data_IF_566161967947
#
_entry.id   IF_566161967947
#
_cell.length_a   1.000
_cell.length_b   1.000
_cell.length_c   1.000
_cell.angle_alpha   90.00
_cell.angle_beta   90.00
_cell.angle_gamma   90.00
#
_symmetry.space_group_name_H-M   'P 1'
#
loop_
_entity.id
_entity.type
_entity.pdbx_description
1 polymer ?
#
# COMPACT_ATOMS: atom_id res chain seq x y z
N UNK A 1 12.90 -14.76 15.29
CA UNK A 1 12.20 -13.42 16.10
C UNK A 1 11.02 -12.76 14.99
N UNK A 2 11.30 -13.03 14.14
CA UNK A 2 10.04 -12.32 12.30
C UNK A 2 9.72 -13.69 11.64
N UNK A 3 8.75 -13.07 11.06
CA UNK A 3 8.20 -13.69 9.61
C UNK A 3 7.50 -12.96 8.64
N UNK A 4 7.10 -13.66 7.34
CA UNK A 4 7.02 -12.68 6.71
C UNK A 4 5.63 -13.39 5.56
N UNK A 5 4.75 -12.67 5.30
CA UNK A 5 3.83 -13.36 4.09
C UNK A 5 3.72 -12.51 3.07
N UNK A 6 3.92 -13.07 2.31
CA UNK A 6 3.43 -12.32 0.63
C UNK A 6 1.83 -12.94 0.56
N UNK A 7 0.93 -12.41 0.19
CA UNK A 7 -0.39 -12.67 -0.41
C UNK A 7 -0.23 -13.04 -1.64
N UNK A 8 -0.61 -14.36 -1.69
CA UNK A 8 -0.69 -15.56 -2.81
C UNK A 8 0.59 -16.51 -3.00
N UNK A 9 1.42 -16.00 -2.01
CA UNK A 9 2.89 -16.94 -2.19
C UNK A 9 2.84 -17.84 -0.85
N UNK A 10 3.33 -18.83 -0.94
CA UNK A 10 3.73 -19.59 0.63
C UNK A 10 4.36 -18.55 1.17
N UNK A 11 4.67 -18.87 2.75
CA UNK A 11 4.89 -18.18 3.94
C UNK A 11 6.58 -17.95 3.70
N UNK A 12 7.29 -16.99 3.05
CA UNK A 12 8.86 -17.09 2.83
C UNK A 12 9.80 -17.90 4.03
N UNK A 13 10.85 -18.31 3.46
CA UNK A 13 11.50 -19.20 4.29
C UNK A 13 12.27 -18.16 5.38
N UNK A 14 13.02 -18.87 6.76
CA UNK A 14 13.81 -18.19 7.46
C UNK A 14 14.61 -17.66 7.36
N UNK A 15 14.60 -15.90 7.85
CA UNK A 15 15.09 -14.75 7.66
C UNK A 15 16.57 -15.44 7.66
N UNK A 16 17.72 -14.50 6.60
CA UNK A 16 18.87 -14.52 6.83
C UNK A 16 19.42 -13.55 8.07
N UNK A 17 19.77 -13.94 9.15
CA UNK A 17 20.41 -13.23 9.63
C UNK A 17 21.87 -12.18 9.20
N UNK A 18 21.51 -10.87 9.34
CA UNK A 18 22.79 -10.60 8.79
C UNK A 18 23.81 -10.01 10.25
N UNK A 19 23.18 -9.23 11.21
CA UNK A 19 23.80 -9.40 12.24
C UNK A 19 23.07 -9.29 13.35
N UNK A 20 23.02 -9.36 14.93
CA UNK A 20 22.30 -9.55 15.74
C UNK A 20 21.09 -8.89 16.22
N UNK A 21 21.48 -7.44 15.28
CA UNK A 21 19.79 -6.64 15.17
C UNK A 21 19.52 -6.54 13.97
N UNK A 22 19.96 -6.97 12.96
CA UNK A 22 19.50 -7.02 11.55
C UNK A 22 19.58 -8.26 10.73
N UNK A 23 18.01 -8.57 10.01
CA UNK A 23 17.95 -9.30 9.37
C UNK A 23 17.43 -9.02 8.18
N UNK A 24 17.35 -10.05 6.93
CA UNK A 24 16.88 -9.56 5.98
C UNK A 24 15.88 -10.76 5.36
N UNK A 25 15.27 -10.47 4.44
CA UNK A 25 14.27 -11.32 3.80
C UNK A 25 14.48 -11.10 1.89
N UNK A 26 14.73 -12.18 1.23
CA UNK A 26 14.99 -12.05 -0.06
C UNK A 26 13.73 -12.34 -0.75
N UNK A 27 12.68 -11.02 -1.36
CA UNK A 27 11.72 -11.23 -1.69
C UNK A 27 12.04 -11.19 -3.32
N UNK A 28 11.72 -12.64 -3.96
CA UNK A 28 11.65 -13.09 -5.17
C UNK A 28 10.39 -12.98 -6.46
N UNK A 29 10.59 -12.26 -7.59
CA UNK A 29 9.98 -12.23 -8.21
C UNK A 29 9.10 -10.51 -7.36
N UNK A 30 9.88 -9.82 -7.59
CA UNK A 30 9.09 -8.27 -6.95
C UNK A 30 8.44 -8.04 -7.57
N UNK A 31 8.02 -7.71 -9.13
CA UNK A 31 7.36 -7.06 -9.75
C UNK A 31 5.78 -7.63 -9.68
N UNK A 32 5.74 -8.52 -8.84
CA UNK A 32 3.96 -9.03 -8.88
C UNK A 32 3.47 -8.93 -7.28
N UNK A 33 4.77 -8.47 -6.12
CA UNK A 33 4.70 -7.83 -4.81
C UNK A 33 3.89 -6.56 -4.87
N UNK A 34 2.59 -6.39 -3.86
CA UNK A 34 1.61 -5.56 -4.00
C UNK A 34 1.19 -4.95 -2.74
N UNK A 35 1.57 -6.05 -1.45
CA UNK A 35 1.59 -6.20 -0.08
C UNK A 35 2.45 -7.18 1.07
N UNK A 36 3.27 -6.05 1.69
CA UNK A 36 4.13 -7.23 2.49
C UNK A 36 3.33 -7.35 4.11
N UNK A 37 3.23 -8.05 4.15
CA UNK A 37 2.71 -8.37 5.59
C UNK A 37 4.12 -9.12 6.27
N UNK A 38 4.59 -8.46 7.61
CA UNK A 38 5.31 -8.16 8.57
C UNK A 38 5.12 -8.66 10.24
N UNK A 39 5.01 -9.96 10.93
CA UNK A 39 5.06 -10.13 12.15
C UNK A 39 5.94 -10.61 13.00
N UNK A 40 6.01 -10.32 14.15
CA UNK A 40 6.64 -11.24 15.03
C UNK A 40 5.86 -12.65 15.50
N UNK A 41 7.13 -13.73 15.57
CA UNK A 41 6.53 -15.17 15.79
C UNK A 41 6.10 -15.34 17.31
N UNK A 42 6.45 -14.37 18.05
CA UNK A 42 6.07 -14.70 19.63
C UNK A 42 7.22 -15.62 19.81
N UNK A 43 7.93 -16.31 19.43
CA UNK A 43 8.99 -16.92 20.29
C UNK A 43 10.04 -15.86 20.89
N UNK A 44 9.87 -14.90 20.82
CA UNK A 44 10.73 -13.97 21.38
C UNK A 44 10.32 -12.55 21.46
N UNK A 45 10.24 -11.62 23.00
CA UNK A 45 9.68 -10.44 22.47
C UNK A 45 10.88 -9.71 22.18
N UNK A 46 11.30 -7.64 21.81
CA UNK A 46 11.74 -7.09 21.56
C UNK A 46 12.06 -7.02 23.19
N UNK A 47 13.48 -6.94 23.66
CA UNK A 47 14.22 -5.94 24.88
C UNK A 47 13.34 -4.89 25.24
N UNK A 48 13.50 -4.40 26.50
CA UNK A 48 12.85 -3.30 26.97
C UNK A 48 13.36 -1.93 26.15
N UNK A 49 12.67 -0.87 25.64
CA UNK A 49 13.31 0.15 25.41
C UNK A 49 13.40 -0.06 23.79
N UNK A 50 13.43 -1.23 23.04
CA UNK A 50 14.20 -1.72 21.64
C UNK A 50 12.24 -1.66 20.78
N UNK A 51 12.52 -1.35 19.36
CA UNK A 51 11.68 -1.93 18.77
C UNK A 51 12.19 -1.99 17.24
N UNK A 52 11.66 -2.64 16.34
CA UNK A 52 12.30 -2.93 14.81
C UNK A 52 11.78 -1.62 14.18
N UNK A 53 12.83 -1.24 12.66
CA UNK A 53 12.51 -0.77 12.06
C UNK A 53 12.42 -1.87 10.57
N UNK A 54 10.76 -1.57 9.84
CA UNK A 54 11.06 -2.18 8.66
C UNK A 54 11.22 -1.34 6.88
N UNK A 55 12.11 -2.04 6.34
CA UNK A 55 12.67 -1.14 5.34
C UNK A 55 12.78 -2.21 4.01
N UNK A 56 12.59 -1.57 3.17
CA UNK A 56 12.66 -2.10 1.42
C UNK A 56 13.73 -1.90 0.75
N UNK A 57 14.42 -2.41 0.20
CA UNK A 57 15.30 -2.23 -1.21
C UNK A 57 14.45 -2.56 -2.28
N UNK A 58 13.92 -1.88 -3.13
CA UNK A 58 14.01 -2.15 -4.36
C UNK A 58 15.19 -2.61 -5.39
N UNK A 59 14.73 -3.91 -6.25
CA UNK A 59 16.54 -3.81 -7.11
C UNK A 59 16.29 -2.71 -7.81
N UNK A 60 17.88 -1.65 -7.97
CA UNK A 60 17.68 -1.29 -9.08
C UNK A 60 18.31 -1.83 -10.49
N UNK A 61 18.25 -1.38 -11.14
CA UNK A 61 18.55 -2.43 -12.64
C UNK A 61 19.83 -2.39 -12.30
N UNK A 62 20.29 -3.50 -12.88
CA UNK A 62 21.78 -4.26 -12.83
C UNK A 62 22.17 -3.04 -14.07
N UNK A 63 23.56 -3.06 -14.33
CA UNK A 63 24.41 -2.34 -15.53
C UNK A 63 24.20 -3.24 -16.24
N UNK A 64 23.71 -2.96 -17.47
CA UNK A 64 24.04 -3.73 -19.06
C UNK A 64 25.89 -4.18 -19.23
N UNK A 65 25.91 -4.48 -18.18
CA UNK A 65 27.46 -5.20 -18.17
C UNK A 65 27.80 -5.98 -17.26
N UNK A 66 27.92 -7.86 -17.91
CA UNK A 66 28.36 -8.77 -17.18
C UNK A 66 29.73 -8.58 -16.26
N UNK A 67 30.61 -7.98 -16.69
CA UNK A 67 31.47 -7.76 -15.91
C UNK A 67 32.02 -7.31 -14.62
N UNK A 68 30.69 -6.38 -14.28
CA UNK A 68 30.60 -5.68 -13.00
C UNK A 68 29.71 -6.47 -11.95
N UNK A 69 30.07 -6.76 -11.15
CA UNK A 69 29.60 -7.34 -9.73
C UNK A 69 28.44 -6.40 -9.08
N UNK A 70 27.29 -7.50 -9.17
CA UNK A 70 25.96 -6.75 -8.96
C UNK A 70 26.00 -5.98 -8.00
N UNK A 71 26.28 -5.00 -7.40
CA UNK A 71 26.11 -4.28 -6.39
C UNK A 71 24.25 -3.83 -6.28
N UNK A 72 23.75 -4.01 -5.35
CA UNK A 72 22.37 -3.44 -5.41
C UNK A 72 22.50 -2.15 -5.30
N UNK A 73 22.59 -1.42 -6.05
CA UNK A 73 22.67 0.12 -6.19
C UNK A 73 20.91 0.70 -5.46
N UNK A 74 20.53 0.14 -4.79
CA UNK A 74 19.00 0.38 -4.49
C UNK A 74 18.90 1.25 -3.51
N UNK A 75 18.51 2.13 -3.32
CA UNK A 75 17.82 3.37 -1.92
C UNK A 75 16.56 2.44 -1.17
N UNK A 76 17.50 1.98 -0.51
CA UNK A 76 16.25 1.60 1.12
C UNK A 76 15.39 2.66 1.16
N UNK A 77 14.60 2.28 1.48
CA UNK A 77 12.91 2.68 1.78
C UNK A 77 12.10 2.36 3.20
N UNK A 78 11.82 3.23 4.07
CA UNK A 78 11.45 3.10 5.25
C UNK A 78 9.77 2.78 4.91
N UNK A 79 9.74 1.82 5.50
CA UNK A 79 8.12 1.17 5.46
C UNK A 79 7.83 1.85 6.69
N UNK A 80 7.85 1.72 7.65
CA UNK A 80 7.42 1.44 9.02
C UNK A 80 8.26 0.60 10.08
N UNK A 81 7.40 0.16 11.63
CA UNK A 81 8.05 -0.37 12.20
C UNK A 81 7.31 -1.12 13.20
N UNK A 82 7.76 -2.19 14.15
CA UNK A 82 7.20 -3.13 14.86
C UNK A 82 7.75 -2.85 16.31
N UNK A 83 6.71 -3.24 16.83
CA UNK A 83 6.90 -3.07 18.69
C UNK A 83 6.73 -3.89 19.18
N UNK A 84 6.40 -4.40 20.60
CA UNK A 84 5.63 -5.65 21.46
C UNK A 84 4.62 -4.96 21.50
N UNK A 85 3.80 -3.80 21.61
CA UNK A 85 2.33 -3.63 21.50
C UNK A 85 1.87 -3.65 20.28
N UNK A 86 2.83 -3.66 18.91
CA UNK A 86 1.88 -3.80 17.77
C UNK A 86 3.51 -4.51 17.22
N UNK A 87 2.92 -6.12 17.62
CA UNK A 87 3.51 -6.84 16.60
C UNK A 87 3.74 -7.13 15.41
N UNK A 88 2.88 -6.50 14.46
CA UNK A 88 2.51 -7.20 13.34
C UNK A 88 1.88 -5.79 12.30
N UNK A 89 2.48 -5.90 11.38
CA UNK A 89 1.95 -4.95 10.15
C UNK A 89 1.86 -5.14 8.60
N UNK A 90 1.19 -4.23 8.18
CA UNK A 90 0.82 -5.15 6.45
C UNK A 90 1.23 -3.18 5.79
N UNK A 91 1.94 -3.57 4.79
CA UNK A 91 2.40 -2.45 4.15
C UNK A 91 1.98 -2.79 2.19
N UNK A 92 1.54 -1.79 1.93
CA UNK A 92 1.50 -1.01 0.33
C UNK A 92 2.89 -1.02 -0.13
N UNK A 93 3.31 -1.45 -0.85
CA UNK A 93 4.01 -1.61 -1.45
C UNK A 93 4.08 -1.57 -3.57
N UNK A 94 4.40 -0.34 -3.89
CA UNK A 94 4.67 -0.36 -5.40
C UNK A 94 6.26 -0.51 -5.95
N UNK A 95 6.52 -1.18 -6.78
CA UNK A 95 7.64 -1.26 -7.93
C UNK A 95 7.39 0.61 -8.32
N UNK A 96 8.96 1.00 -8.09
CA UNK A 96 9.29 2.08 -8.97
C UNK A 96 8.82 2.45 -10.40
N UNK A 97 8.15 3.90 -10.86
CA UNK A 97 7.40 3.52 -12.30
C UNK A 97 8.97 3.99 -13.27
N UNK A 98 10.04 3.13 -12.79
CA UNK A 98 11.28 4.10 -13.80
C UNK A 98 11.33 2.58 -14.31
N UNK A 99 11.18 2.81 -15.91
CA UNK A 99 10.81 1.85 -16.86
C UNK A 99 12.10 0.58 -16.45
N UNK A 100 11.70 -0.29 -15.96
CA UNK A 100 12.38 -1.62 -15.94
C UNK A 100 12.31 -2.14 -17.18
N UNK A 101 13.31 -2.97 -18.17
CA UNK A 101 13.50 -3.41 -19.38
C UNK A 101 12.64 -4.67 -19.08
N UNK A 102 11.75 -4.42 -20.38
CA UNK A 102 10.44 -5.65 -20.63
C UNK A 102 10.97 -7.29 -20.81
N UNK A 103 10.97 -7.78 -19.36
CA UNK A 103 11.43 -9.17 -18.86
C UNK A 103 11.51 -9.46 -17.90
N UNK A 104 10.74 -9.19 -16.94
CA UNK A 104 10.60 -9.15 -15.34
C UNK A 104 10.48 -10.53 -14.89
N UNK A 105 11.18 -11.21 -15.38
CA UNK A 105 11.57 -12.58 -14.60
C UNK A 105 12.97 -12.32 -13.62
N UNK A 106 12.63 -12.61 -12.43
CA UNK A 106 13.85 -12.75 -11.58
C UNK A 106 14.68 -11.64 -10.91
N UNK A 107 13.70 -10.16 -10.59
CA UNK A 107 13.85 -9.42 -9.73
C UNK A 107 13.54 -10.10 -8.46
N UNK A 108 15.04 -9.71 -7.40
CA UNK A 108 14.19 -10.31 -6.22
C UNK A 108 14.68 -8.76 -5.38
N UNK A 109 13.82 -8.39 -4.57
CA UNK A 109 13.83 -7.34 -3.83
C UNK A 109 14.04 -7.79 -2.60
N UNK A 110 15.02 -6.94 -1.54
CA UNK A 110 14.98 -7.21 -0.14
C UNK A 110 14.30 -6.78 0.66
N UNK A 111 13.40 -7.26 1.91
CA UNK A 111 13.24 -7.09 2.80
C UNK A 111 14.02 -6.73 4.24
N UNK A 112 14.07 -5.10 4.81
CA UNK A 112 15.60 -5.53 5.92
C UNK A 112 14.37 -5.26 7.13
N UNK A 113 14.91 -5.49 8.57
CA UNK A 113 14.68 -5.76 9.67
C UNK A 113 15.47 -5.03 10.37
N UNK A 114 15.35 -4.16 10.90
CA UNK A 114 16.54 -3.41 11.86
C UNK A 114 16.11 -3.27 13.37
N UNK A 115 16.61 -3.51 14.53
CA UNK A 115 16.32 -3.50 15.68
C UNK A 115 17.24 -2.33 16.46
N UNK A 116 16.25 -1.57 16.50
CA UNK A 116 16.50 -0.23 16.92
C UNK A 116 16.03 0.24 18.34
N UNK A 117 17.13 1.60 19.43
CA UNK A 117 16.43 2.14 20.93
C UNK A 117 14.49 2.59 19.66
N UNK A 118 14.02 2.56 21.37
CA UNK A 118 12.62 3.50 20.40
C UNK A 118 12.49 4.55 20.39
N UNK A 119 13.42 5.37 21.20
CA UNK A 119 13.92 6.92 20.75
C UNK A 119 14.47 7.22 19.16
N UNK A 120 15.13 6.20 18.39
CA UNK A 120 15.75 6.15 17.28
C UNK A 120 14.65 6.17 16.41
N UNK A 121 13.91 4.70 16.58
CA UNK A 121 12.45 4.24 15.86
C UNK A 121 11.44 5.59 15.43
N UNK A 122 11.09 6.39 17.16
CA UNK A 122 10.64 7.63 16.93
C UNK A 122 10.18 8.71 15.88
N UNK A 123 12.07 8.83 15.91
CA UNK A 123 12.59 10.03 15.46
C UNK A 123 12.38 9.44 13.43
N UNK A 124 12.82 8.07 12.92
CA UNK A 124 12.64 7.67 11.34
C UNK A 124 11.07 7.63 11.51
N UNK A 125 9.98 7.35 11.99
CA UNK A 125 8.80 6.61 12.12
C UNK A 125 8.50 8.65 11.87
N UNK A 126 8.69 10.04 12.45
CA UNK A 126 8.19 11.52 12.37
C UNK A 126 8.77 12.19 11.16
N UNK A 127 9.71 11.08 10.42
CA UNK A 127 10.04 11.30 9.12
C UNK A 127 8.86 11.05 8.22
N UNK A 128 8.62 10.10 8.24
CA UNK A 128 7.56 9.26 7.82
C UNK A 128 6.08 9.94 7.39
N UNK A 129 5.64 10.51 8.64
CA UNK A 129 4.20 11.11 9.06
C UNK A 129 4.46 12.35 8.21
N UNK A 130 4.86 13.10 7.04
CA UNK A 130 4.39 14.39 6.52
C UNK A 130 3.00 14.04 5.75
N UNK A 131 2.58 14.95 5.62
CA UNK A 131 0.82 14.28 5.84
C UNK A 131 0.12 13.60 4.80
N UNK A 132 0.41 12.18 4.76
CA UNK A 132 -0.67 11.36 4.22
C UNK A 132 -1.02 9.83 4.83
N UNK A 133 -2.07 10.05 5.36
CA UNK A 133 -2.60 8.40 5.76
C UNK A 133 -2.22 7.70 6.71
N UNK A 134 -2.67 8.36 7.81
CA UNK A 134 -2.87 7.01 9.28
C UNK A 134 -3.11 5.79 8.86
N UNK A 135 -2.91 4.60 8.40
CA UNK A 135 -3.71 3.08 7.75
C UNK A 135 -3.65 2.80 9.28
N UNK A 136 -5.01 2.47 9.98
CA UNK A 136 -5.16 1.60 10.66
C UNK A 136 -5.93 0.43 10.32
N UNK A 137 -5.56 -0.91 10.41
CA UNK A 137 -6.51 -2.48 9.39
C UNK A 137 -7.74 -2.74 9.12
N UNK A 138 -8.38 -2.84 8.78
CA UNK A 138 -9.26 -3.59 8.61
C UNK A 138 -10.39 -2.95 7.14
N UNK A 139 -11.02 -4.74 6.43
CA UNK A 139 -11.50 -4.42 5.12
C UNK A 139 -11.10 -3.19 4.57
N UNK A 140 -10.60 -3.42 3.49
CA UNK A 140 -10.68 -1.92 1.97
C UNK A 140 -11.52 -1.08 2.56
N UNK A 141 -11.33 -0.14 2.97
CA UNK A 141 -11.55 0.95 3.50
C UNK A 141 -10.96 2.02 2.48
N UNK A 142 -11.54 2.33 1.45
CA UNK A 142 -11.13 3.10 0.47
C UNK A 142 -11.42 4.34 1.52
N UNK A 143 -10.21 5.15 1.57
CA UNK A 143 -10.19 6.54 2.33
C UNK A 143 -11.31 7.06 2.01
N UNK A 144 -12.16 7.61 2.83
CA UNK A 144 -13.25 8.12 2.58
C UNK A 144 -13.26 9.44 1.48
N UNK A 145 -12.16 9.82 1.56
CA UNK A 145 -12.16 10.92 0.26
C UNK A 145 -11.70 9.94 -0.69
N UNK A 146 -11.17 9.09 -0.88
CA UNK A 146 -11.05 8.07 -2.42
C UNK A 146 -12.26 7.68 -2.74
N UNK A 147 -12.95 7.09 -1.84
CA UNK A 147 -14.57 6.67 -1.96
C UNK A 147 -15.42 8.05 -2.74
N UNK A 148 -15.26 8.71 -1.87
CA UNK A 148 -16.03 10.32 -2.46
C UNK A 148 -15.09 10.75 -3.95
N UNK A 149 -14.16 10.71 -4.22
CA UNK A 149 -13.91 10.98 -5.27
C UNK A 149 -14.21 9.97 -6.60
N UNK A 150 -14.41 8.33 -6.24
CA UNK A 150 -14.31 7.67 -7.13
C UNK A 150 -15.84 7.52 -7.45
N UNK A 151 -16.21 7.56 -6.46
CA UNK A 151 -18.05 7.83 -6.72
C UNK A 151 -18.91 9.46 -7.82
N UNK A 152 -17.67 10.06 -7.23
CA UNK A 152 -18.07 10.91 -8.94
C UNK A 152 -17.66 11.12 -9.94
N UNK A 153 -16.45 10.52 -10.00
CA UNK A 153 -16.14 9.63 -11.46
C UNK A 153 -17.01 8.61 -12.29
N UNK A 154 -18.09 7.74 -11.34
CA UNK A 154 -18.65 6.99 -11.84
C UNK A 154 -19.79 7.74 -12.04
N UNK A 155 -20.45 8.77 -11.52
CA UNK A 155 -21.67 9.29 -11.69
C UNK A 155 -21.60 10.43 -12.70
N UNK A 156 -20.41 10.94 -13.20
CA UNK A 156 -20.36 11.78 -14.25
C UNK A 156 -20.01 11.08 -15.79
N UNK A 157 -19.15 9.34 -15.33
CA UNK A 157 -19.55 8.84 -16.54
C UNK A 157 -20.83 8.01 -17.03
N UNK A 158 -21.26 8.03 -15.83
CA UNK A 158 -23.22 7.56 -16.16
C UNK A 158 -23.73 8.58 -16.72
N UNK A 159 -23.18 9.76 -16.49
CA UNK A 159 -24.36 11.26 -17.19
C UNK A 159 -23.74 11.03 -18.46
N UNK A 160 -22.66 11.05 -18.86
CA UNK A 160 -21.65 11.31 -20.34
C UNK A 160 -22.28 9.84 -21.16
N UNK A 161 -22.55 8.94 -20.68
CA UNK A 161 -22.97 7.86 -21.47
C UNK A 161 -24.27 7.66 -21.98
N UNK A 162 -24.89 8.64 -20.95
CA UNK A 162 -26.76 8.47 -21.34
C UNK A 162 -27.35 9.30 -21.63
N UNK A 163 -26.34 10.56 -21.72
CA UNK A 163 -26.56 11.96 -22.62
C UNK A 163 -26.27 11.55 -23.85
N UNK A 164 -25.22 10.66 -24.18
CA UNK A 164 -24.89 10.39 -25.53
C UNK A 164 -26.07 9.28 -26.38
N UNK A 165 -26.56 9.06 -25.42
CA UNK A 165 -28.20 8.38 -25.94
C UNK A 165 -29.71 8.88 -25.98
N UNK A 166 -29.36 10.45 -26.05
CA UNK A 166 -31.27 10.93 -26.01
C UNK A 166 -31.33 11.23 -27.14
N UNK A 167 -32.43 10.76 -28.00
CA UNK A 167 -32.47 11.66 -29.20
C UNK A 167 -33.36 13.10 -28.53
N UNK A 168 -33.59 13.91 -29.38
CA UNK A 168 -33.67 15.11 -28.99
C UNK A 168 -36.31 15.02 -29.03
N UNK A 169 -36.59 13.38 -28.64
CA UNK A 169 -37.32 13.23 -27.82
C UNK A 169 -37.80 13.36 -26.65
N UNK A 170 -36.93 13.57 -25.73
CA UNK A 170 -36.70 13.00 -24.16
C UNK A 170 -36.27 14.50 -23.40
N UNK A 171 -36.43 15.54 -23.82
CA UNK A 171 -36.12 16.56 -22.87
C UNK A 171 -36.59 16.85 -21.52
N UNK A 172 -37.45 15.97 -21.32
CA UNK A 172 -37.68 16.07 -19.37
C UNK A 172 -36.83 14.91 -18.94
N UNK A 173 -36.01 13.87 -19.30
CA UNK A 173 -35.18 13.27 -18.72
C UNK A 173 -33.76 13.83 -18.28
N UNK A 174 -33.44 14.21 -19.30
CA UNK A 174 -31.89 14.99 -18.75
C UNK A 174 -31.84 16.04 -17.62
N UNK A 175 -33.17 16.72 -17.41
CA UNK A 175 -33.07 17.86 -16.29
C UNK A 175 -33.04 16.80 -14.66
N UNK A 176 -34.28 15.61 -15.02
CA UNK A 176 -34.08 14.92 -13.65
C UNK A 176 -32.94 14.25 -13.66
N UNK A 177 -32.13 13.90 -14.29
CA UNK A 177 -30.64 13.00 -14.27
C UNK A 177 -29.82 13.93 -13.25
N UNK A 178 -29.70 15.27 -14.00
CA UNK A 178 -29.00 16.35 -13.71
C UNK A 178 -29.62 16.73 -12.19
N UNK A 179 -30.83 16.73 -11.69
CA UNK A 179 -30.95 17.13 -10.47
C UNK A 179 -31.00 15.50 -9.50
N UNK A 180 -30.52 14.74 -9.88
CA UNK A 180 -30.56 13.13 -9.50
C UNK A 180 -28.66 13.39 -8.79
N UNK A 181 -28.28 13.94 -10.29
CA UNK A 181 -26.43 13.48 -10.10
C UNK A 181 -26.39 14.60 -8.70
N UNK A 182 -26.89 16.31 -8.71
CA UNK A 182 -26.55 17.24 -7.85
C UNK A 182 -27.11 16.73 -6.12
N UNK A 183 -28.12 15.91 -6.75
CA UNK A 183 -28.68 15.23 -5.46
C UNK A 183 -27.66 14.18 -4.78
N UNK A 184 -26.75 13.40 -5.62
CA UNK A 184 -26.19 12.58 -5.23
C UNK A 184 -24.38 12.91 -4.57
N UNK A 185 -24.24 14.23 -5.52
CA UNK A 185 -22.77 14.51 -5.01
C UNK A 185 -22.94 15.39 -3.49
N UNK A 186 -23.97 16.27 -3.74
CA UNK A 186 -24.43 16.64 -2.31
C UNK A 186 -24.35 15.64 -0.79
N UNK A 187 -25.51 14.35 -1.35
CA UNK A 187 -25.32 13.29 -0.32
C UNK A 187 -24.20 12.94 0.12
N UNK A 188 -23.58 12.57 -1.14
CA UNK A 188 -21.76 12.14 -0.66
C UNK A 188 -20.82 13.34 0.01
N UNK A 189 -20.88 14.51 -0.17
CA UNK A 189 -20.54 15.03 0.40
C UNK A 189 -20.56 15.25 1.92
N UNK A 190 -21.91 15.19 2.43
CA UNK A 190 -22.47 15.41 3.82
C UNK A 190 -22.77 14.33 4.49
N UNK A 191 -22.97 12.89 4.15
CA UNK A 191 -23.40 11.88 4.99
C UNK A 191 -22.34 11.12 4.59
N UNK A 192 -21.33 11.20 3.83
CA UNK A 192 -20.53 10.08 3.22
C UNK A 192 -21.00 8.50 2.38
N UNK A 193 -20.21 8.28 1.90
CA UNK A 193 -20.37 6.59 1.02
C UNK A 193 -21.60 5.77 2.05
N UNK A 194 -21.96 5.62 3.32
CA UNK A 194 -22.47 5.00 3.79
C UNK A 194 -24.17 5.30 3.52
N UNK A 195 -24.35 6.23 3.15
CA UNK A 195 -25.89 6.33 2.94
C UNK A 195 -26.27 5.22 1.61
N UNK A 196 -25.36 4.38 1.01
CA UNK A 196 -26.12 3.71 -0.20
C UNK A 196 -26.54 2.89 0.64
N UNK A 197 -25.89 2.32 2.07
CA UNK A 197 -26.34 1.15 2.58
C UNK A 197 -27.55 1.00 2.87
N UNK A 198 -28.31 1.80 2.91
CA UNK A 198 -29.28 2.08 3.37
C UNK A 198 -30.36 1.57 2.69
N UNK A 199 -31.55 0.36 2.90
CA UNK A 199 -32.36 0.12 1.99
C UNK A 199 -33.95 1.23 1.58
N UNK A 200 -33.97 2.00 0.29
CA UNK A 200 -34.71 2.54 0.22
C UNK A 200 -36.17 1.42 0.29
N UNK A 201 -36.99 1.76 1.46
CA UNK A 201 -38.55 1.28 1.37
C UNK A 201 -39.09 2.08 0.36
#
# INVERSE_FOLDING_TARGET
MFSLVLPGRLPLSTPQQVDETHCIFPLEDASSIQHVVVFMTGVQPFPPGYSATVHLLWPSTIPSDPSVSASPSGDWKLLGCLRNTKPSAIFKVRSPTTPTPAGGAGLTATLGISIEPDQLVDEQMAKLQTPLSTSTGGVAAMSETTAVDFARKIAKNLFSYLSSYAPDSERQTMPLLQKWLQNLERKLLSQGPSFLDKPTD
#
